data_IF_399307776062
#
_entry.id   IF_399307776062
#
_cell.length_a   1.000
_cell.length_b   1.000
_cell.length_c   1.000
_cell.angle_alpha   90.00
_cell.angle_beta   90.00
_cell.angle_gamma   90.00
#
_symmetry.space_group_name_H-M   'P 1'
#
loop_
_entity.id
_entity.type
_entity.pdbx_description
1 polymer ?
#
# COMPACT_ATOMS: atom_id res chain seq x y z
N UNK A 1 -22.97 35.06 -3.54
CA UNK A 1 -21.40 35.24 -4.32
C UNK A 1 -20.33 35.83 -3.08
N UNK A 2 -19.15 35.07 -2.41
CA UNK A 2 -18.71 33.73 -3.10
C UNK A 2 -17.83 33.09 -1.97
N UNK A 3 -17.62 31.90 -1.65
CA UNK A 3 -17.17 31.32 -0.54
C UNK A 3 -15.20 31.74 -0.20
N UNK A 4 -15.07 31.81 1.09
CA UNK A 4 -14.00 31.95 1.47
C UNK A 4 -13.55 30.50 2.30
N UNK A 5 -13.76 29.69 0.84
CA UNK A 5 -12.77 28.19 1.22
C UNK A 5 -12.78 28.34 0.04
N UNK A 6 -10.70 28.23 0.20
CA UNK A 6 -9.82 27.62 -0.89
C UNK A 6 -8.56 28.54 -0.56
N UNK A 7 -7.87 28.90 0.98
CA UNK A 7 -6.47 29.67 0.89
C UNK A 7 -5.75 28.51 1.20
N UNK A 8 -6.17 27.49 2.23
CA UNK A 8 -5.72 26.35 2.96
C UNK A 8 -4.67 25.06 1.47
N UNK A 9 -5.57 25.04 1.07
CA UNK A 9 -5.32 23.78 0.01
C UNK A 9 -4.50 23.86 -1.14
N UNK A 10 -4.06 24.89 -1.61
CA UNK A 10 -3.40 24.96 -2.57
C UNK A 10 -1.74 25.21 -2.10
N UNK A 11 -1.65 25.30 -0.63
CA UNK A 11 -0.16 24.80 -0.21
C UNK A 11 0.54 23.33 0.05
N UNK A 12 -0.61 22.44 -0.09
CA UNK A 12 -0.19 21.04 0.05
C UNK A 12 0.85 20.48 -1.34
N UNK A 13 0.78 21.32 -2.46
CA UNK A 13 1.07 20.27 -3.69
C UNK A 13 2.53 20.99 -3.75
N UNK A 14 2.77 21.58 -3.14
CA UNK A 14 4.44 22.34 -3.15
C UNK A 14 5.52 21.47 -2.80
N UNK A 15 5.21 20.60 -1.76
CA UNK A 15 6.26 19.74 -0.58
C UNK A 15 6.35 19.08 -1.77
N UNK A 16 8.15 18.49 -2.15
CA UNK A 16 8.45 17.59 -2.96
C UNK A 16 8.30 16.15 -2.61
N UNK A 17 7.86 15.90 -1.53
CA UNK A 17 7.45 14.69 -1.05
C UNK A 17 6.30 13.89 -2.00
N UNK A 18 5.35 14.98 -2.53
CA UNK A 18 4.75 14.70 -3.68
C UNK A 18 4.92 14.57 -4.87
N UNK A 19 5.92 15.23 -5.64
CA UNK A 19 6.29 14.90 -6.93
C UNK A 19 6.43 14.24 -7.45
N UNK A 20 6.96 12.74 -6.74
CA UNK A 20 7.22 11.34 -7.33
C UNK A 20 6.12 10.72 -7.62
N UNK A 21 5.62 9.68 -8.42
CA UNK A 21 4.53 9.41 -9.15
C UNK A 21 5.04 8.69 -9.96
N UNK A 22 3.76 7.57 -10.09
CA UNK A 22 3.97 6.19 -11.70
C UNK A 22 3.02 6.69 -12.63
N UNK A 23 2.96 8.42 -13.05
CA UNK A 23 2.16 8.78 -14.01
C UNK A 23 0.81 8.68 -13.92
N UNK A 24 0.38 8.51 -13.33
CA UNK A 24 -1.56 8.54 -12.19
C UNK A 24 -1.42 9.01 -10.97
N UNK A 25 -1.04 8.27 -9.95
CA UNK A 25 -0.83 8.65 -8.63
C UNK A 25 1.00 8.80 -8.03
N UNK A 26 0.66 9.89 -7.14
CA UNK A 26 1.83 10.31 -6.13
C UNK A 26 2.46 8.95 -5.55
N UNK A 27 3.47 8.44 -4.98
CA UNK A 27 4.17 7.63 -4.78
C UNK A 27 3.64 7.83 -3.10
N UNK A 28 3.64 8.97 -2.68
CA UNK A 28 3.34 8.76 -1.08
C UNK A 28 2.15 8.36 -0.92
N UNK A 29 0.74 8.83 -1.99
CA UNK A 29 -0.71 8.05 -1.70
C UNK A 29 -0.54 6.80 -1.69
N UNK A 30 -0.12 6.37 -2.25
CA UNK A 30 -0.01 4.86 -2.52
C UNK A 30 0.52 3.68 -1.34
N UNK A 31 1.41 4.74 -0.01
CA UNK A 31 2.25 3.96 0.79
C UNK A 31 0.52 3.45 1.70
N UNK A 32 0.36 4.53 2.35
CA UNK A 32 -0.66 4.03 3.65
C UNK A 32 -2.36 5.65 3.33
N UNK A 33 -2.77 5.47 3.94
CA UNK A 33 -3.88 6.76 4.24
C UNK A 33 -2.99 7.59 5.08
N UNK A 34 -3.08 8.96 4.94
CA UNK A 34 -2.16 10.09 5.40
C UNK A 34 -3.21 11.27 5.78
N UNK A 35 -4.21 11.32 5.02
CA UNK A 35 -5.62 12.45 5.40
C UNK A 35 -6.67 11.91 5.36
N UNK A 36 -7.59 12.31 6.57
CA UNK A 36 -7.43 13.48 7.15
C UNK A 36 -6.35 12.75 8.24
N UNK A 37 -6.27 11.57 8.94
CA UNK A 37 -5.67 11.62 10.14
C UNK A 37 -4.68 10.38 9.62
N UNK A 38 -3.15 10.25 10.18
CA UNK A 38 -2.60 9.57 9.20
C UNK A 38 -2.57 7.71 9.87
N UNK A 39 -2.62 7.02 9.15
CA UNK A 39 -2.68 5.82 9.72
C UNK A 39 -1.62 4.88 10.21
N UNK A 40 -1.41 4.27 11.02
CA UNK A 40 0.08 3.38 11.52
C UNK A 40 0.48 2.29 9.86
N UNK A 41 1.57 2.64 9.72
CA UNK A 41 2.10 1.73 8.86
C UNK A 41 3.79 1.37 8.95
N UNK A 42 4.27 0.71 7.98
CA UNK A 42 5.84 0.24 8.66
C UNK A 42 6.31 -0.22 7.04
N UNK A 43 7.35 0.04 6.33
CA UNK A 43 8.30 -0.08 5.13
C UNK A 43 8.34 -1.84 5.02
N UNK A 44 8.79 -2.34 4.18
CA UNK A 44 8.87 -4.26 4.23
C UNK A 44 9.89 -3.79 3.38
N UNK A 45 11.01 -3.96 4.19
CA UNK A 45 12.77 -4.02 3.32
C UNK A 45 12.68 -4.64 2.88
N UNK A 46 12.76 -5.94 3.09
CA UNK A 46 13.12 -7.89 2.60
C UNK A 46 11.87 -8.53 2.31
N UNK A 47 11.62 -8.88 1.36
CA UNK A 47 10.55 -9.79 1.13
C UNK A 47 10.23 -11.68 1.71
N UNK A 48 11.96 -11.31 1.71
CA UNK A 48 12.30 -13.11 2.27
C UNK A 48 11.97 -13.32 3.71
N UNK A 49 12.04 -12.23 4.46
CA UNK A 49 11.66 -12.25 5.95
C UNK A 49 9.98 -11.72 6.12
N UNK A 50 9.36 -12.68 6.17
CA UNK A 50 7.90 -12.36 6.34
C UNK A 50 7.94 -12.53 8.13
N UNK A 51 8.15 -11.22 8.50
CA UNK A 51 7.61 -10.97 9.95
C UNK A 51 6.24 -10.90 9.98
N UNK A 52 6.18 -10.76 11.47
CA UNK A 52 4.63 -11.48 11.54
C UNK A 52 4.31 -9.86 11.53
N UNK A 53 2.90 -10.01 10.47
CA UNK A 53 1.84 -8.97 10.44
C UNK A 53 1.42 -8.67 11.52
N UNK A 54 1.08 -6.95 11.99
CA UNK A 54 -0.38 -6.91 13.12
C UNK A 54 -1.44 -6.46 12.26
N UNK A 55 -2.81 -6.51 12.85
CA UNK A 55 -3.76 -6.46 12.01
C UNK A 55 -4.11 -4.55 12.34
N UNK A 56 -4.61 -4.11 11.40
CA UNK A 56 -4.47 -2.94 11.28
C UNK A 56 -3.15 -1.67 11.02
N UNK A 57 -2.29 -2.40 10.52
CA UNK A 57 -0.91 -1.40 10.21
C UNK A 57 -1.15 -1.59 8.54
N UNK A 58 -0.66 -0.91 7.94
CA UNK A 58 -0.41 -0.66 6.78
C UNK A 58 0.93 -1.04 6.13
N UNK A 59 1.31 -2.02 5.90
CA UNK A 59 2.94 -2.31 5.44
C UNK A 59 2.57 -2.33 3.99
N UNK A 60 3.76 -1.90 3.58
CA UNK A 60 4.14 -1.29 2.34
C UNK A 60 5.49 -1.37 1.62
N UNK A 61 5.81 -1.48 0.59
CA UNK A 61 7.02 -1.71 -0.42
C UNK A 61 6.86 -0.93 -1.55
N UNK A 62 8.02 -0.13 -1.63
CA UNK A 62 7.98 0.50 -2.69
C UNK A 62 8.46 -0.29 -3.89
N UNK A 63 7.78 -0.44 -5.58
CA UNK A 63 7.49 -1.06 -6.62
C UNK A 63 8.47 -0.14 -7.33
N UNK A 64 9.16 -0.14 -8.44
CA UNK A 64 9.63 0.83 -9.53
C UNK A 64 8.28 0.00 -10.60
N UNK A 65 7.56 1.00 -11.15
CA UNK A 65 7.01 0.82 -12.17
C UNK A 65 5.98 1.83 -12.88
N UNK A 66 5.41 2.00 -14.12
CA UNK A 66 4.21 2.81 -14.13
C UNK A 66 2.64 2.52 -13.47
N UNK A 67 1.50 3.26 -13.20
CA UNK A 67 0.37 2.42 -12.74
C UNK A 67 -0.21 1.60 -14.14
N UNK A 68 -0.09 1.41 -14.86
CA UNK A 68 -0.57 0.53 -16.22
C UNK A 68 0.36 -0.69 -15.84
N UNK A 69 1.29 -1.19 -15.50
CA UNK A 69 1.84 -2.24 -15.22
C UNK A 69 1.61 -3.04 -14.38
N UNK A 70 0.65 -2.87 -13.41
CA UNK A 70 -0.21 -3.15 -11.94
C UNK A 70 -1.13 -4.02 -12.55
N UNK A 71 -2.04 -2.87 -13.70
CA UNK A 71 -3.97 -3.20 -14.03
C UNK A 71 -3.59 -4.41 -15.14
N UNK A 72 -2.57 -4.34 -16.27
CA UNK A 72 -2.42 -4.58 -17.57
C UNK A 72 -1.86 -6.09 -17.54
N UNK A 73 -2.73 -7.08 -18.30
CA UNK A 73 -2.39 -8.59 -18.17
C UNK A 73 -0.93 -8.94 -18.78
N UNK A 74 -0.91 -9.89 -18.08
CA UNK A 74 0.09 -10.78 -18.61
C UNK A 74 0.77 -10.84 -20.08
N UNK A 75 0.45 -10.56 -20.56
CA UNK A 75 0.40 -10.33 -21.93
C UNK A 75 1.31 -9.45 -22.55
N UNK A 76 0.88 -8.22 -21.44
CA UNK A 76 1.72 -6.94 -21.75
C UNK A 76 3.27 -6.56 -20.97
N UNK A 77 2.52 -7.37 -20.04
CA UNK A 77 3.35 -7.07 -18.49
C UNK A 77 4.45 -7.89 -18.55
N UNK A 78 4.31 -9.37 -19.40
CA UNK A 78 4.99 -9.89 -19.11
C UNK A 78 5.38 -10.47 -18.23
N UNK A 79 7.14 -10.81 -18.01
CA UNK A 79 7.81 -11.50 -16.16
C UNK A 79 7.58 -10.65 -15.59
N UNK A 80 7.71 -9.42 -15.68
CA UNK A 80 7.56 -8.82 -14.36
C UNK A 80 6.15 -8.87 -13.45
N UNK A 81 5.21 -8.96 -14.11
CA UNK A 81 3.61 -9.44 -14.10
C UNK A 81 3.79 -10.80 -12.90
N UNK A 82 4.50 -11.83 -13.47
CA UNK A 82 4.41 -13.18 -12.94
C UNK A 82 5.26 -12.79 -11.46
N UNK A 83 5.98 -12.47 -11.76
CA UNK A 83 7.07 -12.49 -10.57
C UNK A 83 6.62 -11.51 -9.25
N UNK A 84 6.03 -10.58 -9.47
CA UNK A 84 5.03 -9.63 -8.63
C UNK A 84 3.96 -10.25 -8.02
N UNK A 85 2.94 -11.02 -8.67
CA UNK A 85 1.93 -12.15 -8.50
C UNK A 85 2.55 -12.83 -7.81
N UNK A 86 3.34 -13.77 -8.28
CA UNK A 86 3.81 -14.75 -7.24
C UNK A 86 4.44 -14.38 -5.92
N UNK A 87 4.88 -13.54 -6.35
CA UNK A 87 5.60 -13.12 -5.25
C UNK A 87 4.68 -12.73 -3.80
N UNK A 88 3.63 -11.73 -4.05
CA UNK A 88 2.16 -10.97 -3.34
C UNK A 88 1.87 -12.31 -2.53
N UNK A 89 1.07 -13.37 -3.90
CA UNK A 89 0.45 -14.34 -3.06
C UNK A 89 1.38 -16.15 -2.52
N UNK A 90 3.29 -15.66 -2.94
CA UNK A 90 3.48 -16.62 -1.88
C UNK A 90 3.45 -16.05 -0.27
N UNK A 91 3.71 -14.58 0.09
CA UNK A 91 3.36 -14.01 1.02
C UNK A 91 2.42 -14.01 2.08
N UNK A 92 1.48 -13.75 1.11
CA UNK A 92 -0.35 -14.36 1.57
C UNK A 92 -0.62 -15.45 2.24
N UNK A 93 0.19 -16.37 1.67
CA UNK A 93 0.00 -17.99 2.04
C UNK A 93 1.08 -17.95 3.11
N UNK A 94 2.21 -17.61 2.86
CA UNK A 94 2.99 -17.55 4.46
C UNK A 94 2.46 -17.14 5.70
N UNK A 95 2.08 -15.71 5.89
CA UNK A 95 0.75 -15.59 6.47
C UNK A 95 -0.31 -15.96 7.29
N UNK A 96 -1.10 -16.83 6.05
CA UNK A 96 -2.36 -17.38 6.09
C UNK A 96 -1.65 -18.63 6.87
N UNK A 97 -1.08 -19.12 6.89
CA UNK A 97 -0.60 -20.63 7.61
C UNK A 97 0.37 -20.19 8.90
N UNK A 98 0.44 -18.67 9.72
CA UNK A 98 1.28 -18.28 10.12
C UNK A 98 0.06 -17.85 11.21
N UNK A 99 -0.91 -17.36 11.11
CA UNK A 99 -2.51 -17.05 11.74
C UNK A 99 -2.67 -18.26 12.02
N UNK A 100 -2.60 -18.85 14.04
CA UNK A 100 -3.51 -19.38 14.20
C UNK A 100 -5.09 -19.05 14.04
N UNK A 101 -6.15 -19.56 13.47
CA UNK A 101 -7.55 -18.80 12.92
C UNK A 101 -7.56 -18.39 14.77
N UNK A 102 -7.65 -17.00 14.85
CA UNK A 102 -8.45 -16.38 15.65
C UNK A 102 -9.66 -16.51 15.35
N UNK A 103 -10.04 -17.58 16.57
CA UNK A 103 -11.79 -17.79 16.67
C UNK A 103 -11.85 -16.22 17.76
N UNK A 104 -13.37 -16.24 16.70
CA UNK A 104 -14.06 -14.45 17.28
C UNK A 104 -14.28 -15.15 18.48
N UNK A 105 -13.94 -14.01 19.30
CA UNK A 105 -14.32 -13.95 20.63
C UNK A 105 -15.47 -14.94 20.92
N UNK A 106 -14.76 -16.31 22.22
CA UNK A 106 -15.79 -16.63 22.70
C UNK A 106 -16.27 -15.87 24.05
N UNK A 107 -17.02 -14.82 23.91
CA UNK A 107 -17.48 -13.77 24.64
C UNK A 107 -17.53 -14.90 26.07
N UNK A 108 -16.72 -14.90 26.71
CA UNK A 108 -16.92 -16.13 28.08
C UNK A 108 -17.64 -15.20 28.96
N UNK A 109 -18.87 -15.36 29.48
CA UNK A 109 -20.32 -15.13 30.49
C UNK A 109 -20.69 -13.81 30.34
#
# INVERSE_FOLDING_TARGET
>A
MTNCLNSKKLVELLDEEWWDNDGALNTISMTHPRLPVEHPNHPVVKDSECQPLQPGIWYYKIVEGDHILFIVNRERAGLQFDLIYDNIFERCRKHAFRKKPTMPNQLSQ
#
